data_IF_460884716017
#
_entry.id   IF_460884716017
#
_cell.length_a   1.000
_cell.length_b   1.000
_cell.length_c   1.000
_cell.angle_alpha   90.00
_cell.angle_beta   90.00
_cell.angle_gamma   90.00
#
_symmetry.space_group_name_H-M   'P 1'
#
loop_
_entity.id
_entity.type
_entity.pdbx_description
1 polymer ?
#
# COMPACT_ATOMS: atom_id res chain seq x y z
N UNK A 1 14.51 14.85 13.72
CA UNK A 1 13.46 14.80 13.22
C UNK A 1 13.35 12.85 12.43
N UNK A 2 11.77 12.81 12.57
CA UNK A 2 11.67 11.25 12.09
C UNK A 2 10.61 11.57 10.70
N UNK A 3 11.33 10.52 9.88
CA UNK A 3 10.80 10.06 8.84
C UNK A 3 10.24 8.89 9.00
N UNK A 4 9.11 8.78 7.74
CA UNK A 4 9.12 7.18 7.68
C UNK A 4 9.43 6.17 6.00
N UNK A 5 10.02 7.03 5.67
CA UNK A 5 10.80 6.09 4.70
C UNK A 5 12.33 6.82 4.83
N UNK A 6 13.35 5.71 4.45
CA UNK A 6 14.98 5.61 4.00
C UNK A 6 14.93 6.57 3.49
N UNK A 7 14.06 6.97 1.96
CA UNK A 7 14.37 7.90 0.63
C UNK A 7 14.01 9.04 1.39
N UNK A 8 13.51 9.92 2.24
CA UNK A 8 13.03 11.11 2.73
C UNK A 8 14.33 11.96 4.06
N UNK A 9 15.09 10.65 4.53
CA UNK A 9 16.31 11.18 5.17
C UNK A 9 17.10 12.41 4.54
N UNK A 10 17.68 12.35 2.92
CA UNK A 10 18.01 13.70 2.30
C UNK A 10 17.89 14.68 2.09
N UNK A 11 16.27 14.74 2.01
CA UNK A 11 15.33 15.67 1.93
C UNK A 11 15.39 16.31 3.56
N UNK A 12 15.41 15.85 4.32
CA UNK A 12 15.13 16.72 5.58
C UNK A 12 16.39 17.34 6.15
N UNK A 13 17.67 16.30 6.04
CA UNK A 13 18.97 16.72 5.91
C UNK A 13 19.10 18.33 4.70
N UNK A 14 18.38 18.17 3.47
CA UNK A 14 18.74 19.63 2.68
C UNK A 14 17.87 20.88 3.33
N UNK A 15 16.87 20.38 4.87
CA UNK A 15 16.17 21.31 5.09
C UNK A 15 17.64 21.76 6.26
N UNK A 16 18.07 21.73 6.66
CA UNK A 16 19.44 21.62 7.71
C UNK A 16 18.84 20.84 8.81
N UNK A 17 18.60 19.75 8.99
CA UNK A 17 17.58 19.10 9.95
C UNK A 17 19.22 17.96 10.90
N UNK A 18 19.74 18.15 11.40
CA UNK A 18 21.14 17.69 11.48
C UNK A 18 20.82 15.49 11.78
N UNK A 19 19.72 16.10 13.00
CA UNK A 19 19.69 14.28 12.67
C UNK A 19 18.05 14.14 12.47
N UNK A 20 18.17 12.97 11.72
CA UNK A 20 17.26 12.60 11.41
C UNK A 20 17.15 11.19 10.97
N UNK A 21 16.11 10.39 11.51
CA UNK A 21 16.18 8.79 11.74
C UNK A 21 14.72 8.63 11.11
N UNK A 22 14.48 7.14 11.13
CA UNK A 22 13.54 6.45 10.02
C UNK A 22 12.76 5.38 11.04
N UNK A 23 11.59 6.31 11.42
CA UNK A 23 10.42 6.09 12.35
C UNK A 23 9.23 5.12 11.35
N UNK A 24 9.73 3.70 10.98
CA UNK A 24 8.91 3.22 10.75
C UNK A 24 7.15 3.00 10.48
N UNK A 25 6.74 2.87 9.87
CA UNK A 25 4.91 2.62 9.97
C UNK A 25 4.66 1.53 11.29
N UNK A 26 3.86 1.41 11.71
CA UNK A 26 3.47 0.97 12.63
C UNK A 26 2.04 -0.32 12.51
N UNK A 27 1.90 -1.22 12.61
CA UNK A 27 0.34 -1.79 12.05
C UNK A 27 0.11 -2.89 13.61
N UNK A 28 -1.03 -2.37 14.67
CA UNK A 28 -1.00 -3.01 15.77
C UNK A 28 -2.16 -4.29 15.46
N UNK A 29 -2.44 -5.64 15.31
CA UNK A 29 -3.66 -5.90 14.78
C UNK A 29 -4.35 -5.94 15.75
N UNK A 30 -4.83 -5.50 16.90
CA UNK A 30 -5.26 -5.84 18.10
C UNK A 30 -6.80 -7.10 18.07
N UNK A 31 -6.19 -7.51 17.95
CA UNK A 31 -6.93 -8.97 17.76
C UNK A 31 -7.33 -9.55 16.64
N UNK A 32 -7.71 -8.85 15.41
CA UNK A 32 -7.32 -9.03 14.06
C UNK A 32 -6.55 -9.80 13.30
N UNK A 33 -7.23 -10.76 12.78
CA UNK A 33 -6.19 -11.95 12.28
C UNK A 33 -6.65 -11.56 10.31
N UNK A 34 -4.95 -11.67 10.15
CA UNK A 34 -5.03 -12.45 8.25
C UNK A 34 -5.91 -13.04 7.88
N UNK A 35 -6.57 -12.90 6.54
CA UNK A 35 -7.48 -13.59 5.78
C UNK A 35 -7.33 -15.00 5.77
N UNK A 36 -7.99 -15.73 5.92
CA UNK A 36 -8.19 -17.30 6.06
C UNK A 36 -8.31 -17.99 4.66
N UNK A 37 -9.07 -16.81 3.17
CA UNK A 37 -9.61 -17.23 2.25
C UNK A 37 -9.31 -16.08 1.15
N UNK A 38 -9.00 -16.42 -0.36
CA UNK A 38 -8.76 -15.61 -1.01
C UNK A 38 -10.08 -14.36 -1.67
N UNK A 39 -9.82 -13.70 -1.61
CA UNK A 39 -11.08 -12.35 -1.65
C UNK A 39 -11.31 -12.09 -3.34
N UNK A 40 -12.28 -11.35 -3.79
CA UNK A 40 -12.41 -11.12 -4.95
C UNK A 40 -12.36 -9.54 -5.21
N UNK A 41 -12.24 -9.39 -6.40
CA UNK A 41 -12.04 -7.63 -6.60
C UNK A 41 -10.76 -7.29 -6.24
N UNK A 42 -10.23 -5.79 -6.31
CA UNK A 42 -9.39 -4.85 -6.25
C UNK A 42 -9.60 -3.61 -5.69
N UNK A 43 -9.00 -3.72 -4.07
CA UNK A 43 -9.33 -2.43 -3.91
C UNK A 43 -7.85 -1.10 -4.92
N UNK A 44 -8.24 0.29 -4.45
CA UNK A 44 -7.71 1.49 -4.85
C UNK A 44 -7.16 1.71 -3.54
N UNK A 45 -6.06 2.06 -3.38
CA UNK A 45 -5.55 2.64 -2.32
C UNK A 45 -5.83 4.35 -1.66
N UNK A 46 -6.38 4.33 -2.52
CA UNK A 46 -6.18 5.73 -2.60
C UNK A 46 -7.27 6.94 -2.99
N UNK A 47 -7.73 8.04 -2.50
CA UNK A 47 -8.77 8.94 -3.39
C UNK A 47 -8.19 9.51 -5.10
N UNK A 48 -9.16 10.48 -5.51
CA UNK A 48 -8.64 10.49 -7.23
C UNK A 48 -8.40 12.23 -6.96
N UNK A 49 -7.83 12.30 -5.85
CA UNK A 49 -6.93 13.71 -6.14
C UNK A 49 -5.66 13.68 -6.79
N UNK A 50 -5.12 14.36 -6.93
CA UNK A 50 -4.00 14.20 -7.80
C UNK A 50 -2.15 13.58 -7.00
N UNK A 51 -2.52 13.66 -5.89
CA UNK A 51 -1.17 13.89 -4.68
C UNK A 51 -1.36 12.17 -4.51
N UNK A 52 -2.63 11.35 -4.41
CA UNK A 52 -2.71 9.81 -4.31
C UNK A 52 -2.95 8.96 -5.09
N UNK A 53 -2.93 9.65 -6.32
CA UNK A 53 -2.58 8.76 -7.57
C UNK A 53 -4.15 7.63 -8.43
N UNK A 54 -4.85 8.17 -7.61
CA UNK A 54 -6.31 7.63 -7.91
C UNK A 54 -6.95 7.31 -9.36
N UNK A 55 -6.49 8.18 -10.06
CA UNK A 55 -6.62 7.65 -11.82
C UNK A 55 -5.49 6.60 -12.36
N UNK A 56 -4.21 6.96 -11.85
CA UNK A 56 -3.25 6.09 -12.46
C UNK A 56 -3.45 4.34 -11.89
N UNK A 57 -4.24 4.44 -10.46
CA UNK A 57 -4.48 3.26 -9.75
C UNK A 57 -5.91 2.89 -10.60
N UNK A 58 -6.46 3.41 -10.79
CA UNK A 58 -8.10 3.34 -11.36
C UNK A 58 -7.51 2.52 -12.80
N UNK A 59 -6.73 3.06 -13.81
CA UNK A 59 -5.89 2.54 -14.83
C UNK A 59 -5.42 1.42 -14.87
N UNK A 60 -4.81 1.16 -13.82
CA UNK A 60 -4.08 -0.36 -13.67
C UNK A 60 -5.05 -1.21 -13.33
N UNK A 61 -6.09 -0.69 -12.36
CA UNK A 61 -6.83 -2.20 -11.62
C UNK A 61 -7.76 -2.47 -12.88
N UNK A 62 -8.43 -1.54 -13.78
CA UNK A 62 -9.08 -1.80 -15.03
C UNK A 62 -8.48 -2.75 -15.59
N UNK A 63 -7.10 -3.26 -15.86
CA UNK A 63 -6.64 -4.10 -17.05
C UNK A 63 -6.49 -5.32 -15.81
N UNK A 64 -6.67 -5.08 -14.38
CA UNK A 64 -7.24 -7.29 -13.49
C UNK A 64 -8.76 -7.29 -13.78
N UNK A 65 -10.00 -6.57 -14.00
CA UNK A 65 -10.89 -6.83 -14.56
C UNK A 65 -11.92 -7.37 -14.05
N UNK A 66 -11.23 -7.50 -12.47
CA UNK A 66 -11.95 -7.34 -11.27
C UNK A 66 -13.20 -6.38 -10.95
N UNK A 67 -14.24 -6.77 -10.32
CA UNK A 67 -14.16 -5.20 -9.23
C UNK A 67 -14.08 -4.49 -8.34
N UNK A 68 -13.73 -2.82 -9.31
CA UNK A 68 -13.03 -2.68 -8.70
C UNK A 68 -13.97 -1.03 -7.03
N UNK A 69 -12.92 -1.50 -6.24
CA UNK A 69 -13.44 -0.67 -5.15
C UNK A 69 -12.32 0.80 -4.23
N UNK A 70 -13.11 1.83 -4.13
CA UNK A 70 -12.08 2.70 -3.68
C UNK A 70 -13.00 3.12 -1.72
N UNK A 71 -11.67 3.29 -1.39
CA UNK A 71 -12.18 3.70 0.38
C UNK A 71 -12.87 4.81 0.05
N UNK A 72 -13.55 5.93 1.39
CA UNK A 72 -13.85 6.68 1.49
C UNK A 72 -12.77 7.61 2.50
N UNK A 73 -12.25 8.25 1.58
CA UNK A 73 -11.31 9.42 2.07
C UNK A 73 -11.62 10.80 2.82
N UNK A 74 -13.02 10.82 2.73
CA UNK A 74 -13.29 12.37 3.37
C UNK A 74 -13.67 13.45 2.50
N UNK A 75 -12.74 12.80 1.14
CA UNK A 75 -12.83 13.86 -0.27
C UNK A 75 -13.16 13.58 -1.02
N UNK A 76 -13.94 13.85 -2.03
CA UNK A 76 -14.18 13.50 -3.28
C UNK A 76 -14.04 14.54 -4.44
N UNK A 77 -13.83 14.25 -5.32
CA UNK A 77 -13.51 15.09 -6.84
C UNK A 77 -14.81 15.25 -7.74
N UNK A 78 -14.79 15.75 -8.28
CA UNK A 78 -16.37 15.67 -9.23
C UNK A 78 -16.25 15.23 -10.30
N UNK A 79 -14.86 14.70 -10.83
CA UNK A 79 -14.50 13.78 -11.63
C UNK A 79 -14.38 11.92 -11.52
N UNK A 80 -14.51 12.07 -10.20
CA UNK A 80 -14.88 10.54 -9.72
C UNK A 80 -16.62 10.35 -9.88
N UNK A 81 -17.82 11.12 -9.94
CA UNK A 81 -18.91 10.74 -10.01
C UNK A 81 -18.88 10.14 -11.77
N UNK A 82 -17.56 10.68 -12.91
CA UNK A 82 -18.34 10.26 -14.06
C UNK A 82 -17.69 8.44 -13.99
N UNK A 83 -16.88 8.02 -13.24
CA UNK A 83 -16.70 6.99 -13.21
C UNK A 83 -17.48 5.91 -12.74
N UNK A 84 -18.16 5.00 -13.51
CA UNK A 84 -19.52 4.08 -12.78
C UNK A 84 -19.28 2.85 -12.31
N UNK A 85 -17.88 2.53 -13.11
CA UNK A 85 -17.41 1.09 -12.54
C UNK A 85 -16.75 1.06 -11.18
N UNK A 86 -16.83 1.84 -10.48
CA UNK A 86 -16.29 1.96 -9.49
C UNK A 86 -17.00 1.83 -7.93
N UNK A 87 -17.14 0.96 -7.36
CA UNK A 87 -17.94 0.55 -6.14
C UNK A 87 -17.04 1.86 -4.80
N UNK A 88 -17.60 3.14 -4.60
CA UNK A 88 -17.57 3.92 -3.72
C UNK A 88 -17.53 3.07 -1.98
N UNK A 89 -16.48 2.87 -1.13
CA UNK A 89 -17.14 2.70 0.06
C UNK A 89 -17.27 3.43 0.86
N UNK A 90 -18.41 3.16 2.36
CA UNK A 90 -18.62 4.39 3.15
C UNK A 90 -17.40 4.54 4.10
N UNK A 91 -17.36 5.49 4.72
CA UNK A 91 -16.31 5.48 5.86
C UNK A 91 -16.27 4.61 6.54
N UNK A 92 -15.01 3.94 6.96
CA UNK A 92 -15.17 2.86 8.17
C UNK A 92 -14.11 3.05 9.31
N UNK A 93 -14.55 2.75 10.21
CA UNK A 93 -13.28 2.29 11.60
C UNK A 93 -12.25 2.02 10.89
N UNK A 94 -10.89 2.41 11.69
CA UNK A 94 -9.61 1.28 11.27
C UNK A 94 -10.23 -0.19 11.47
N UNK A 95 -10.75 -0.74 12.31
CA UNK A 95 -11.06 -2.09 12.02
C UNK A 95 -11.86 -2.40 11.10
N UNK A 96 -13.06 -2.28 10.72
CA UNK A 96 -13.91 -2.22 9.70
C UNK A 96 -12.99 -2.12 8.85
N UNK A 97 -12.67 -1.20 8.49
CA UNK A 97 -11.27 -1.03 7.11
C UNK A 97 -10.57 -2.27 6.99
N UNK A 98 -10.07 -2.84 8.16
CA UNK A 98 -9.02 -3.83 7.90
C UNK A 98 -9.56 -5.32 7.87
N UNK A 99 -10.73 -5.44 8.26
CA UNK A 99 -11.68 -6.71 8.10
C UNK A 99 -12.39 -6.52 6.75
N UNK A 100 -12.69 -5.52 6.07
CA UNK A 100 -13.30 -4.96 4.62
C UNK A 100 -12.20 -5.57 3.40
N UNK A 101 -10.90 -5.11 3.73
CA UNK A 101 -9.87 -5.19 3.12
C UNK A 101 -9.61 -6.80 2.74
N UNK A 102 -9.72 -7.56 3.84
CA UNK A 102 -9.37 -9.18 4.01
C UNK A 102 -10.19 -9.84 2.46
N UNK A 103 -11.43 -9.14 2.03
CA UNK A 103 -12.21 -9.59 1.06
C UNK A 103 -11.75 -9.57 -0.53
N UNK A 104 -10.54 -8.77 -0.86
CA UNK A 104 -9.97 -8.50 -1.77
C UNK A 104 -8.64 -8.94 -2.08
N UNK A 105 -8.95 -8.72 -3.78
CA UNK A 105 -7.12 -9.86 -4.14
C UNK A 105 -6.10 -9.15 -4.42
N UNK A 106 -6.57 -7.75 -4.83
CA UNK A 106 -5.37 -7.28 -5.17
C UNK A 106 -5.48 -5.72 -5.03
N UNK A 107 -3.97 -5.18 -4.52
CA UNK A 107 -4.28 -3.32 -4.22
C UNK A 107 -3.90 -3.00 -4.98
N UNK A 108 -4.03 -1.82 -5.31
CA UNK A 108 -3.25 -0.91 -6.48
C UNK A 108 -3.31 0.60 -5.75
N UNK A 109 -2.20 1.00 -5.23
CA UNK A 109 -1.62 2.07 -5.50
C UNK A 109 -0.93 2.89 -5.49
N UNK A 110 -0.75 3.83 -6.16
CA UNK A 110 0.00 4.69 -7.26
C UNK A 110 0.28 5.72 -7.10
N UNK A 111 0.26 5.56 -6.00
CA UNK A 111 0.40 7.31 -4.80
C UNK A 111 2.45 8.01 -5.34
N UNK A 112 2.26 9.57 -5.44
CA UNK A 112 2.86 10.23 -5.77
C UNK A 112 4.17 11.00 -4.78
N UNK A 113 2.94 10.87 -3.60
CA UNK A 113 3.66 11.65 -2.62
C UNK A 113 4.10 10.67 -1.75
N UNK A 114 5.49 10.68 -1.04
CA UNK A 114 5.81 9.94 0.43
C UNK A 114 5.10 10.40 1.62
N UNK A 115 4.61 9.72 2.07
CA UNK A 115 3.75 9.40 3.38
C UNK A 115 3.75 7.73 4.24
N UNK A 116 3.22 7.72 5.22
CA UNK A 116 3.59 6.44 5.99
C UNK A 116 3.01 5.22 5.49
N UNK A 117 2.74 4.96 4.10
CA UNK A 117 2.96 4.08 3.22
C UNK A 117 1.56 2.84 3.48
N UNK A 118 0.16 3.07 4.79
CA UNK A 118 -0.24 2.37 5.77
C UNK A 118 -0.94 1.62 4.85
N UNK A 119 -1.13 1.79 3.45
CA UNK A 119 -2.23 1.43 2.68
C UNK A 119 -1.88 -0.25 2.19
N UNK A 120 0.01 0.15 1.63
CA UNK A 120 0.63 -1.42 1.03
C UNK A 120 1.01 -1.90 2.60
N UNK A 121 1.19 -1.53 3.59
CA UNK A 121 1.02 -2.09 4.73
C UNK A 121 0.27 -3.24 5.19
N UNK A 122 -1.01 -2.32 5.06
CA UNK A 122 -2.12 -2.91 5.25
C UNK A 122 -2.61 -4.21 5.02
N UNK A 123 -2.11 -4.18 2.86
CA UNK A 123 -2.64 -5.37 2.31
C UNK A 123 -1.90 -6.51 2.66
N UNK A 124 0.11 -5.88 2.88
CA UNK A 124 0.58 -6.77 2.95
C UNK A 124 0.82 -8.15 4.53
N UNK A 125 -0.41 -7.57 5.25
CA UNK A 125 -0.65 -7.82 6.51
C UNK A 125 -1.48 -9.06 6.54
N UNK A 126 -2.67 -9.08 5.13
CA UNK A 126 -3.15 -9.53 4.42
C UNK A 126 -3.08 -10.55 3.79
N UNK A 127 -1.51 -10.79 3.33
CA UNK A 127 -1.17 -11.23 2.40
C UNK A 127 -1.60 -10.84 0.85
N UNK A 128 -1.90 -10.06 0.76
CA UNK A 128 -2.60 -9.39 -0.73
C UNK A 128 -1.59 -8.73 -1.76
N UNK A 129 -1.28 -8.92 -2.70
CA UNK A 129 -0.59 -8.11 -3.59
C UNK A 129 -0.75 -6.49 -3.91
N UNK A 130 -0.09 -5.84 -3.82
CA UNK A 130 -0.03 -4.73 -3.56
C UNK A 130 0.76 -3.93 -4.98
N UNK A 131 0.29 -3.66 -6.20
CA UNK A 131 0.99 -2.34 -6.78
C UNK A 131 1.21 -1.07 -6.65
N UNK A 132 2.76 -0.63 -6.51
CA UNK A 132 2.86 0.97 -5.76
C UNK A 132 3.80 1.51 -6.38
N UNK A 133 3.86 2.74 -6.52
CA UNK A 133 4.93 3.69 -6.71
C UNK A 133 5.76 3.67 -5.35
N UNK A 134 7.73 3.13 -6.30
CA UNK A 134 8.91 3.56 -5.34
C UNK A 134 8.70 5.01 -4.48
N UNK A 135 9.39 4.91 -3.47
CA UNK A 135 9.24 6.19 -2.34
C UNK A 135 8.91 5.61 -0.90
N UNK A 136 7.56 4.91 -1.04
CA UNK A 136 7.67 3.90 0.55
C UNK A 136 8.11 2.67 0.52
N UNK A 137 8.97 3.30 1.58
CA UNK A 137 9.44 1.87 2.22
C UNK A 137 8.13 0.66 2.55
N UNK A 138 7.02 1.40 2.81
CA UNK A 138 5.70 -0.16 3.11
C UNK A 138 5.84 -0.85 1.72
N UNK A 139 5.79 0.25 0.63
CA UNK A 139 6.01 -0.57 -0.66
C UNK A 139 7.13 -1.12 -1.17
N UNK A 140 8.06 -0.75 -0.93
CA UNK A 140 9.61 -1.41 -1.46
C UNK A 140 9.78 -2.78 -0.68
N UNK A 141 9.34 -2.86 1.06
CA UNK A 141 9.62 -3.92 1.64
C UNK A 141 8.31 -4.81 1.58
N UNK A 142 7.66 -4.85 1.77
CA UNK A 142 6.65 -5.78 1.35
C UNK A 142 5.70 -6.02 0.43
N UNK A 143 6.45 -5.14 -1.50
CA UNK A 143 5.73 -5.67 -2.58
C UNK A 143 6.39 -5.19 -3.36
N UNK A 144 8.46 -5.73 -3.44
CA UNK A 144 10.07 -5.42 -4.25
C UNK A 144 9.00 -5.78 -5.74
N UNK A 145 8.38 -6.73 -5.76
CA UNK A 145 8.35 -7.56 -7.11
C UNK A 145 7.03 -6.34 -7.82
N UNK A 146 6.04 -5.60 -7.11
CA UNK A 146 4.94 -4.79 -7.53
C UNK A 146 5.29 -3.63 -7.35
N UNK A 147 6.52 -3.28 -7.30
CA UNK A 147 6.69 -2.09 -6.97
C UNK A 147 7.52 -1.25 -8.34
N UNK A 148 7.32 -0.15 -8.58
CA UNK A 148 7.01 0.52 -10.14
C UNK A 148 7.77 1.94 -10.52
N UNK A 149 8.15 2.50 -10.98
CA UNK A 149 8.82 3.77 -10.84
C UNK A 149 7.59 4.87 -11.11
N UNK A 150 7.90 5.96 -10.54
CA UNK A 150 6.77 7.05 -10.22
C UNK A 150 6.81 7.25 -12.15
N UNK A 151 5.36 7.25 -12.06
CA UNK A 151 4.77 7.76 -13.78
C UNK A 151 5.11 6.19 -14.46
N UNK A 152 5.49 5.13 -14.36
CA UNK A 152 5.54 3.80 -15.16
C UNK A 152 4.30 3.06 -15.62
N UNK A 153 3.50 3.64 -15.79
CA UNK A 153 2.18 3.22 -15.98
C UNK A 153 2.24 1.85 -16.70
N UNK A 154 2.89 1.45 -17.47
CA UNK A 154 3.19 0.42 -18.40
C UNK A 154 3.60 -0.65 -18.05
N UNK A 155 4.81 -0.73 -16.82
CA UNK A 155 5.21 -1.50 -16.28
C UNK A 155 3.83 -1.84 -14.87
N UNK A 156 3.20 -0.74 -14.45
CA UNK A 156 2.27 -1.06 -13.33
C UNK A 156 1.30 -2.17 -14.31
N UNK A 157 0.70 -1.96 -15.60
CA UNK A 157 -0.39 -2.60 -15.94
C UNK A 157 0.18 -3.66 -16.67
N UNK A 158 1.79 -4.62 -16.54
CA UNK A 158 2.24 -5.72 -17.12
C UNK A 158 2.07 -6.67 -15.97
N UNK A 159 2.59 -5.26 -14.56
CA UNK A 159 2.36 -6.55 -13.61
C UNK A 159 0.68 -7.15 -13.03
N UNK A 160 -0.24 -5.69 -13.55
CA UNK A 160 -1.36 -6.00 -12.89
C UNK A 160 -1.92 -7.49 -13.76
N UNK A 161 -1.56 -7.77 -15.23
CA UNK A 161 -1.71 -8.66 -15.96
C UNK A 161 -1.43 -9.94 -15.60
N UNK A 162 0.09 -9.86 -15.33
CA UNK A 162 0.69 -10.99 -14.42
C UNK A 162 0.44 -11.75 -13.31
N UNK A 163 -0.32 -10.49 -12.25
CA UNK A 163 -0.81 -10.81 -10.96
C UNK A 163 -2.51 -11.96 -11.15
N UNK A 164 -2.89 -11.01 -12.69
CA UNK A 164 -4.11 -12.25 -13.43
C UNK A 164 -4.03 -13.38 -13.72
N UNK A 165 -3.01 -13.13 -14.68
CA UNK A 165 -2.82 -14.52 -15.29
C UNK A 165 -1.98 -16.02 -15.00
N UNK A 166 -0.84 -15.35 -13.83
CA UNK A 166 -0.10 -16.60 -13.42
C UNK A 166 -0.18 -16.45 -11.48
N UNK A 167 -0.93 -17.35 -11.76
CA UNK A 167 -1.04 -17.97 -10.23
C UNK A 167 0.09 -17.81 -9.42
N UNK A 168 1.27 -18.63 -10.15
CA UNK A 168 2.41 -18.80 -9.58
C UNK A 168 3.14 -17.32 -9.41
N UNK A 169 3.25 -16.29 -9.81
CA UNK A 169 3.43 -14.74 -9.83
C UNK A 169 2.49 -14.17 -8.74
N UNK A 170 1.31 -14.70 -8.80
CA UNK A 170 0.73 -13.95 -7.54
C UNK A 170 0.96 -14.83 -6.49
N UNK A 171 0.85 -15.74 -6.17
CA UNK A 171 1.26 -16.46 -5.01
C UNK A 171 2.97 -16.05 -4.43
N UNK A 172 3.70 -16.43 -5.02
CA UNK A 172 5.32 -15.37 -4.97
C UNK A 172 5.01 -14.26 -4.25
N UNK A 173 4.19 -13.01 -4.74
CA UNK A 173 4.08 -11.73 -4.26
C UNK A 173 3.42 -11.59 -3.06
N UNK A 174 1.99 -12.48 -3.33
CA UNK A 174 1.39 -13.05 -1.98
C UNK A 174 2.33 -13.23 -0.37
N UNK A 175 3.23 -14.12 -0.77
CA UNK A 175 4.30 -15.14 0.25
C UNK A 175 5.46 -13.94 0.90
N UNK A 176 6.10 -13.20 -0.72
CA UNK A 176 6.92 -11.84 0.00
C UNK A 176 5.87 -10.75 0.82
N UNK A 177 4.86 -10.29 0.01
CA UNK A 177 3.98 -9.37 1.04
C UNK A 177 4.14 -9.62 2.52
N UNK A 178 3.53 -10.89 2.81
CA UNK A 178 3.33 -11.36 4.12
C UNK A 178 4.55 -11.51 4.93
N UNK A 179 6.37 -11.95 4.29
CA UNK A 179 7.18 -11.73 4.75
C UNK A 179 7.79 -10.64 5.30
N UNK A 180 7.49 -9.81 3.91
CA UNK A 180 7.88 -8.29 4.41
C UNK A 180 6.88 -7.80 5.79
N UNK A 181 5.59 -7.79 5.75
CA UNK A 181 5.40 -7.72 6.74
C UNK A 181 5.89 -8.11 8.56
N UNK A 182 5.87 -9.23 8.08
CA UNK A 182 6.68 -10.01 9.56
C UNK A 182 7.70 -9.41 9.92
N UNK A 183 8.52 -8.71 8.85
CA UNK A 183 9.83 -8.64 9.22
C UNK A 183 9.72 -7.30 9.42
N UNK A 184 9.33 -6.48 9.11
CA UNK A 184 9.67 -5.16 9.35
C UNK A 184 8.37 -3.97 9.83
N UNK A 185 6.60 -4.59 10.09
CA UNK A 185 6.18 -3.75 10.52
C UNK A 185 5.17 -4.62 11.70
N UNK A 186 5.51 -5.50 12.23
CA UNK A 186 4.95 -6.38 13.61
C UNK A 186 5.54 -5.11 14.79
N UNK A 187 4.47 -4.99 15.59
CA UNK A 187 4.75 -4.40 16.85
C UNK A 187 6.01 -4.45 17.13
N UNK A 188 6.56 -6.22 17.45
CA UNK A 188 7.68 -6.30 18.35
C UNK A 188 9.22 -6.05 17.41
N UNK A 189 8.73 -5.89 15.86
CA UNK A 189 10.29 -5.24 14.86
C UNK A 189 10.25 -4.23 15.46
N UNK A 190 8.83 -3.00 14.93
CA UNK A 190 9.29 -1.87 15.05
C UNK A 190 10.13 -1.69 16.48
N UNK A 191 9.30 -2.08 17.82
CA UNK A 191 10.07 -1.81 19.31
C UNK A 191 11.20 -2.11 19.05
N UNK A 192 12.16 -3.28 18.26
CA UNK A 192 13.17 -3.52 18.26
C UNK A 192 14.06 -2.30 17.42
N UNK A 193 13.84 -1.74 16.35
CA UNK A 193 14.09 -1.14 15.73
C UNK A 193 14.35 0.53 16.47
N UNK A 194 13.18 0.58 16.82
CA UNK A 194 12.82 2.25 17.88
C UNK A 194 14.21 2.30 19.09
N UNK A 195 14.32 1.13 19.78
CA UNK A 195 15.06 0.49 20.75
C UNK A 195 16.67 0.91 20.53
N UNK A 196 16.72 0.41 19.34
CA UNK A 196 18.24 0.22 18.15
C UNK A 196 18.60 1.91 18.50
N UNK A 197 17.73 2.61 17.81
CA UNK A 197 18.01 4.61 17.53
C UNK A 197 18.55 5.02 18.82
N UNK A 198 17.96 4.43 19.88
CA UNK A 198 18.41 5.24 21.21
C UNK A 198 19.92 4.94 21.61
N UNK A 199 20.14 3.53 21.18
CA UNK A 199 21.32 2.78 21.54
C UNK A 199 22.95 3.58 21.01
N UNK A 200 22.55 3.66 19.82
CA UNK A 200 23.90 4.54 18.58
C UNK A 200 23.83 6.13 19.29
#
# INVERSE_FOLDING_TARGET
VYCHNISDIQYYKGLGCKDVRVMRSLMIPDGLLPRSEWGDGTMIGGNFVSWYGGFDSYIVAREIGNPISSPSMGRKQKQEDAIEDIQYLPYMTWREWINNLSQYNIGVHLMRTHAAGTFAMNCAFHSIPCIGYRGLDTQENCHPNLTVDVGDLETAVRKAQLLKEDMGYYDECSLQAQKGFSEYYTEYKWLENWNKQWTE
#
